data_IF_587422029518
#
_entry.id   IF_587422029518
#
_cell.length_a   1.000
_cell.length_b   1.000
_cell.length_c   1.000
_cell.angle_alpha   90.00
_cell.angle_beta   90.00
_cell.angle_gamma   90.00
#
_symmetry.space_group_name_H-M   'P 1'
#
loop_
_entity.id
_entity.type
_entity.pdbx_description
1 polymer ?
#
# COMPACT_ATOMS: atom_id res chain seq x y z
N UNK A 1 -34.45 -27.38 13.65
CA UNK A 1 -34.15 -26.52 15.25
C UNK A 1 -32.85 -26.05 15.89
N UNK A 2 -32.03 -27.58 15.93
CA UNK A 2 -30.40 -27.59 17.11
C UNK A 2 -29.46 -26.56 15.57
N UNK A 3 -29.77 -26.76 14.54
CA UNK A 3 -28.79 -25.92 13.90
C UNK A 3 -28.89 -24.42 13.32
N UNK A 4 -29.84 -23.99 13.42
CA UNK A 4 -30.01 -22.82 13.79
C UNK A 4 -29.57 -22.31 14.70
N UNK A 5 -30.06 -22.15 15.73
CA UNK A 5 -29.45 -22.16 16.75
C UNK A 5 -28.35 -22.03 17.10
N UNK A 6 -27.23 -23.23 16.94
CA UNK A 6 -25.82 -23.13 16.39
C UNK A 6 -25.53 -22.03 15.77
N UNK A 7 -25.88 -22.33 14.70
CA UNK A 7 -25.81 -21.26 13.62
C UNK A 7 -25.62 -19.21 13.82
N UNK A 8 -26.66 -19.53 14.58
CA UNK A 8 -27.22 -17.82 14.79
C UNK A 8 -25.86 -17.17 16.53
N UNK A 9 -25.89 -18.29 17.12
CA UNK A 9 -24.36 -18.16 18.26
C UNK A 9 -23.13 -17.96 17.59
N UNK A 10 -22.59 -18.68 16.23
CA UNK A 10 -21.78 -18.14 15.65
C UNK A 10 -21.47 -17.22 15.28
N UNK A 11 -22.69 -16.74 14.57
CA UNK A 11 -22.76 -15.47 13.79
C UNK A 11 -22.53 -14.49 15.53
N UNK A 12 -23.30 -14.44 16.65
CA UNK A 12 -22.99 -13.60 17.28
C UNK A 12 -21.78 -13.81 18.66
N UNK A 13 -21.23 -14.96 17.82
CA UNK A 13 -19.74 -14.40 18.73
C UNK A 13 -19.08 -13.55 17.97
N UNK A 14 -18.73 -14.21 16.44
CA UNK A 14 -17.92 -13.44 15.52
C UNK A 14 -18.28 -11.98 15.73
N UNK A 15 -19.42 -11.88 16.04
CA UNK A 15 -19.87 -10.25 16.16
C UNK A 15 -19.44 -9.82 17.99
N UNK A 16 -19.50 -10.61 18.95
CA UNK A 16 -18.75 -10.52 19.94
C UNK A 16 -17.19 -10.25 19.82
N UNK A 17 -16.62 -10.98 19.31
CA UNK A 17 -15.20 -11.04 18.69
C UNK A 17 -14.59 -10.05 18.34
N UNK A 18 -14.23 -8.64 19.09
CA UNK A 18 -13.79 -7.19 18.85
C UNK A 18 -12.21 -7.79 18.32
N UNK A 19 -11.34 -8.77 18.91
CA UNK A 19 -9.82 -9.45 18.01
C UNK A 19 -10.13 -9.10 16.55
N UNK A 20 -11.21 -10.05 16.31
CA UNK A 20 -11.87 -10.30 14.92
C UNK A 20 -12.27 -8.81 13.84
N UNK A 21 -12.76 -7.87 14.73
CA UNK A 21 -13.44 -6.60 14.17
C UNK A 21 -11.91 -5.63 14.21
N UNK A 22 -11.12 -5.68 15.11
CA UNK A 22 -9.98 -4.62 15.22
C UNK A 22 -9.07 -5.64 13.68
N UNK A 23 -8.56 -6.95 13.75
CA UNK A 23 -8.04 -7.51 12.48
C UNK A 23 -8.72 -7.02 10.88
N UNK A 24 -9.89 -7.15 11.20
CA UNK A 24 -10.29 -6.57 9.31
C UNK A 24 -10.23 -5.00 9.47
N UNK A 25 -10.45 -4.19 10.28
CA UNK A 25 -9.86 -2.94 10.10
C UNK A 25 -8.49 -2.41 9.70
N UNK A 26 -7.29 -3.51 10.20
CA UNK A 26 -6.01 -3.36 10.10
C UNK A 26 -5.69 -3.61 8.74
N UNK A 27 -6.49 -5.24 8.29
CA UNK A 27 -6.04 -5.24 6.73
C UNK A 27 -6.91 -4.47 5.87
N UNK A 28 -7.71 -3.98 6.05
CA UNK A 28 -8.31 -2.54 5.13
C UNK A 28 -7.69 -1.48 5.27
N UNK A 29 -6.99 -0.86 6.36
CA UNK A 29 -6.22 0.35 6.23
C UNK A 29 -5.16 -0.10 5.57
N UNK A 30 -4.57 -1.02 6.07
CA UNK A 30 -3.09 -1.69 5.31
C UNK A 30 -3.69 -1.83 3.69
N UNK A 31 -4.68 -2.61 3.12
CA UNK A 31 -4.80 -2.44 1.70
C UNK A 31 -4.59 -1.12 1.41
N UNK A 32 -5.10 -0.08 1.83
CA UNK A 32 -5.06 1.90 1.73
C UNK A 32 -4.09 1.98 1.54
N UNK A 33 -2.95 1.84 2.95
CA UNK A 33 -1.29 2.08 2.84
C UNK A 33 -0.62 1.66 1.22
N UNK A 34 -0.87 0.44 1.08
CA UNK A 34 -0.14 -0.15 0.00
C UNK A 34 -0.53 0.48 -1.67
N UNK A 35 -2.15 0.90 -1.43
CA UNK A 35 -2.28 1.29 -2.56
C UNK A 35 -1.77 2.63 -2.70
N UNK A 36 -2.29 3.60 -1.37
CA UNK A 36 -1.79 4.99 -1.57
C UNK A 36 0.00 4.96 -2.23
N UNK A 37 1.05 4.05 -1.22
CA UNK A 37 2.31 4.18 -1.70
C UNK A 37 2.43 3.38 -2.79
N UNK A 38 1.67 2.00 -3.62
CA UNK A 38 1.92 1.62 -5.07
C UNK A 38 1.56 3.23 -5.74
N UNK A 39 0.25 3.88 -5.82
CA UNK A 39 0.11 5.18 -6.19
C UNK A 39 1.10 6.02 -6.15
N UNK A 40 1.91 6.29 -5.11
CA UNK A 40 3.25 7.49 -5.51
C UNK A 40 4.08 6.88 -5.90
N UNK A 41 4.80 5.91 -5.65
CA UNK A 41 6.16 5.45 -5.77
C UNK A 41 5.93 4.30 -7.74
N UNK A 42 4.41 4.10 -7.86
CA UNK A 42 4.18 3.30 -9.14
C UNK A 42 4.83 1.62 -8.72
N UNK A 43 4.14 0.91 -9.52
CA UNK A 43 4.13 -0.61 -9.44
C UNK A 43 5.75 -0.74 -9.75
N UNK A 44 6.42 0.08 -10.35
CA UNK A 44 7.71 -0.08 -11.27
C UNK A 44 8.30 0.90 -10.76
N UNK A 45 9.65 0.91 -10.72
CA UNK A 45 10.78 1.84 -10.75
C UNK A 45 10.59 3.05 -11.67
N UNK A 46 10.17 3.13 -13.08
CA UNK A 46 9.68 3.41 -14.55
C UNK A 46 8.59 4.70 -14.34
N UNK A 47 7.57 4.70 -13.21
CA UNK A 47 6.76 5.94 -12.94
C UNK A 47 6.57 6.43 -11.43
N UNK A 48 6.05 7.37 -11.05
CA UNK A 48 6.22 8.41 -9.64
C UNK A 48 7.47 8.71 -9.46
N UNK A 49 7.77 8.25 -8.17
CA UNK A 49 9.16 8.98 -7.49
C UNK A 49 10.31 8.37 -8.65
N UNK A 50 10.24 7.66 -8.88
CA UNK A 50 11.62 6.63 -9.33
C UNK A 50 11.63 7.31 -10.48
N UNK A 51 11.02 7.91 -11.45
CA UNK A 51 11.27 8.47 -12.61
C UNK A 51 11.67 10.02 -12.28
N UNK A 52 11.19 10.53 -11.71
CA UNK A 52 11.26 11.48 -11.22
C UNK A 52 12.85 12.24 -10.23
N UNK A 53 13.45 10.86 -9.82
CA UNK A 53 15.10 11.00 -9.09
C UNK A 53 15.83 10.43 -10.12
N UNK A 54 15.36 9.63 -11.58
CA UNK A 54 16.15 9.39 -12.44
C UNK A 54 16.45 10.42 -13.25
N UNK A 55 15.27 11.01 -13.53
CA UNK A 55 15.29 12.22 -14.65
C UNK A 55 16.06 13.59 -14.11
N UNK A 56 16.30 13.65 -12.06
CA UNK A 56 17.36 14.67 -11.48
C UNK A 56 18.47 14.06 -11.50
N UNK A 57 18.52 12.62 -11.23
CA UNK A 57 20.09 12.23 -11.31
C UNK A 57 20.41 12.52 -13.30
N UNK A 58 19.77 12.04 -14.07
CA UNK A 58 20.12 12.34 -15.45
C UNK A 58 20.74 14.10 -15.54
N UNK A 59 19.82 15.22 -15.35
CA UNK A 59 20.03 16.46 -15.69
C UNK A 59 21.31 16.59 -14.99
N UNK A 60 22.30 16.41 -13.36
CA UNK A 60 22.97 16.33 -12.64
C UNK A 60 24.09 16.06 -13.72
N UNK A 61 23.82 14.58 -13.97
CA UNK A 61 24.91 14.05 -15.04
C UNK A 61 25.40 14.98 -16.12
N UNK A 62 24.03 15.25 -16.82
CA UNK A 62 24.26 16.17 -18.02
C UNK A 62 25.49 17.56 -17.31
N UNK A 63 25.13 18.22 -16.60
CA UNK A 63 25.42 19.60 -16.55
C UNK A 63 26.57 19.34 -15.99
N UNK A 64 27.50 17.98 -15.25
CA UNK A 64 28.22 17.70 -14.59
C UNK A 64 29.46 17.63 -15.77
N UNK A 65 28.80 16.95 -16.58
CA UNK A 65 29.81 15.79 -17.82
C UNK A 65 29.92 17.61 -18.89
N UNK A 66 28.93 18.35 -19.09
CA UNK A 66 29.03 19.67 -19.99
C UNK A 66 29.96 20.71 -19.55
N UNK A 67 30.37 20.94 -18.10
CA UNK A 67 31.47 21.66 -17.13
C UNK A 67 32.48 21.04 -17.30
N UNK A 68 32.75 19.33 -17.55
CA UNK A 68 34.02 18.85 -17.32
C UNK A 68 34.80 19.03 -19.17
N UNK A 69 33.27 19.45 -19.74
CA UNK A 69 34.04 19.58 -21.35
C UNK A 69 34.36 20.78 -21.70
N UNK A 70 34.41 21.74 -20.89
CA UNK A 70 34.36 23.26 -21.23
C UNK A 70 35.75 23.54 -20.55
#
# INVERSE_FOLDING_TARGET
>A
MLRYIKARETLLRLRTDKDGVVSFEYVIVAACIVAAVAAAFGTDATTGIGSALSSAISTITSTVTAAASA
#
